data_IF_035521792362
#
_entry.id   IF_035521792362
#
_cell.length_a   1.000
_cell.length_b   1.000
_cell.length_c   1.000
_cell.angle_alpha   90.00
_cell.angle_beta   90.00
_cell.angle_gamma   90.00
#
_symmetry.space_group_name_H-M   'P 1'
#
loop_
_entity.id
_entity.type
_entity.pdbx_description
1 polymer ?
#
# COMPACT_ATOMS: atom_id res chain seq x y z
N UNK A 1 14.10 -2.67 -20.87
CA UNK A 1 13.35 -1.85 -20.43
C UNK A 1 12.78 -2.73 -18.63
N UNK A 2 12.67 -1.82 -17.98
CA UNK A 2 11.90 -2.39 -17.11
C UNK A 2 10.09 -2.65 -16.99
N UNK A 3 9.99 -3.81 -16.66
CA UNK A 3 8.83 -4.48 -16.70
C UNK A 3 8.19 -4.48 -15.25
N UNK A 4 7.16 -3.87 -15.26
CA UNK A 4 6.15 -3.93 -14.10
C UNK A 4 5.07 -4.15 -14.36
N UNK A 5 4.51 -5.70 -13.22
CA UNK A 5 3.10 -6.14 -13.42
C UNK A 5 2.69 -6.10 -12.11
N UNK A 6 1.35 -6.11 -12.11
CA UNK A 6 0.65 -5.99 -10.45
C UNK A 6 -0.48 -7.66 -11.10
N UNK A 7 -0.38 -8.35 -9.77
CA UNK A 7 -0.40 -9.59 -10.19
C UNK A 7 -1.80 -10.21 -8.91
N UNK A 8 -2.77 -10.07 -9.33
CA UNK A 8 -3.86 -10.34 -8.67
C UNK A 8 -3.56 -11.67 -7.61
N UNK A 9 -4.27 -11.97 -6.02
CA UNK A 9 -3.91 -12.77 -5.12
C UNK A 9 -5.02 -13.66 -5.04
N UNK A 10 -5.06 -14.82 -5.80
CA UNK A 10 -6.39 -15.52 -6.05
C UNK A 10 -5.98 -17.08 -5.77
N UNK A 11 -4.61 -17.36 -5.26
CA UNK A 11 -4.45 -18.98 -4.83
C UNK A 11 -3.20 -18.60 -3.57
N UNK A 12 -3.60 -19.74 -2.88
CA UNK A 12 -2.56 -19.74 -1.39
C UNK A 12 -0.91 -19.69 -1.97
N UNK A 13 -0.45 -20.11 -3.23
CA UNK A 13 0.86 -19.89 -3.05
C UNK A 13 1.64 -18.29 -3.55
N UNK A 14 0.51 -17.75 -4.17
CA UNK A 14 0.35 -16.09 -4.15
C UNK A 14 -0.11 -15.53 -3.19
N UNK A 15 -0.80 -15.90 -2.07
CA UNK A 15 -0.82 -15.60 -0.60
C UNK A 15 0.36 -16.32 0.40
N UNK A 16 0.92 -17.10 -0.19
CA UNK A 16 2.40 -17.77 0.75
C UNK A 16 3.52 -15.96 -0.29
N UNK A 17 3.67 -15.77 -1.21
CA UNK A 17 4.77 -14.57 -1.31
C UNK A 17 4.23 -13.45 -0.73
N UNK A 18 3.04 -13.06 -0.59
CA UNK A 18 2.30 -11.99 -0.14
C UNK A 18 3.22 -12.11 1.58
N UNK A 19 3.03 -13.07 1.98
CA UNK A 19 3.14 -13.35 3.63
C UNK A 19 4.74 -12.89 3.60
N UNK A 20 5.29 -13.83 2.47
CA UNK A 20 7.15 -13.55 2.49
C UNK A 20 7.64 -12.01 2.29
N UNK A 21 7.22 -11.06 1.76
CA UNK A 21 6.94 -9.97 1.39
C UNK A 21 6.69 -8.68 3.13
N UNK A 22 5.51 -9.43 4.09
CA UNK A 22 5.29 -8.82 5.02
C UNK A 22 6.37 -9.10 6.28
N UNK A 23 6.68 -10.70 6.08
CA UNK A 23 7.58 -10.89 7.42
C UNK A 23 9.08 -10.40 6.41
N UNK A 24 9.08 -9.86 5.62
CA UNK A 24 10.34 -8.57 5.23
C UNK A 24 10.04 -7.42 5.81
N UNK A 25 9.22 -7.40 6.34
CA UNK A 25 8.95 -5.77 6.60
C UNK A 25 8.64 -5.16 7.63
N UNK A 26 9.98 -6.02 8.78
CA UNK A 26 9.30 -5.46 9.98
C UNK A 26 9.03 -4.41 10.53
N UNK A 27 10.15 -3.38 9.95
CA UNK A 27 10.09 -2.00 10.30
C UNK A 27 8.75 -1.35 10.37
N UNK A 28 8.12 -1.73 9.24
CA UNK A 28 6.22 -1.60 8.89
C UNK A 28 5.38 -2.29 9.74
N UNK A 29 5.43 -3.93 9.74
CA UNK A 29 4.51 -4.08 10.72
C UNK A 29 4.73 -4.18 11.99
N UNK A 30 6.26 -4.16 12.61
CA UNK A 30 6.58 -4.17 13.99
C UNK A 30 5.93 -2.69 14.81
N UNK A 31 4.96 -1.76 14.02
CA UNK A 31 4.58 -0.39 14.04
C UNK A 31 2.83 -0.88 14.50
N UNK A 32 2.41 -1.85 13.69
CA UNK A 32 1.03 -1.85 13.95
C UNK A 32 0.52 -3.24 14.75
N UNK A 33 1.79 -3.77 15.02
CA UNK A 33 1.47 -5.05 15.87
C UNK A 33 2.58 -5.98 16.62
N UNK A 34 2.46 -6.35 17.89
CA UNK A 34 2.67 -6.74 18.17
C UNK A 34 3.64 -7.88 17.91
N UNK A 35 2.51 -8.79 16.91
CA UNK A 35 2.91 -10.43 16.75
C UNK A 35 3.84 -9.82 15.57
N UNK A 36 4.11 -11.10 14.99
CA UNK A 36 4.65 -11.44 13.46
C UNK A 36 3.52 -11.55 12.66
N UNK A 37 3.52 -11.48 11.17
CA UNK A 37 2.43 -11.12 10.56
C UNK A 37 2.26 -13.02 9.95
N UNK A 38 0.90 -13.39 9.56
CA UNK A 38 0.87 -14.76 9.39
C UNK A 38 -0.18 -14.53 8.17
N UNK A 39 -0.06 -15.57 8.03
CA UNK A 39 -1.52 -16.12 6.69
C UNK A 39 -2.61 -15.40 6.79
N UNK A 40 -3.48 -15.70 8.38
CA UNK A 40 -4.47 -14.94 8.39
C UNK A 40 -4.67 -13.11 7.99
N UNK A 41 -3.37 -12.59 8.32
CA UNK A 41 -3.00 -10.83 8.13
C UNK A 41 -3.20 -10.39 6.75
N UNK A 42 -2.52 -11.40 5.78
CA UNK A 42 -2.49 -11.52 4.67
C UNK A 42 -4.42 -11.67 3.97
N UNK A 43 -5.08 -12.49 4.56
CA UNK A 43 -6.15 -13.19 4.57
C UNK A 43 -7.13 -11.87 4.36
N UNK A 44 -7.06 -11.34 5.74
CA UNK A 44 -8.06 -9.79 6.03
C UNK A 44 -7.28 -8.63 5.60
N UNK A 45 -6.25 -8.60 5.02
CA UNK A 45 -6.24 -7.37 4.16
C UNK A 45 -6.41 -7.62 2.64
N UNK A 46 -6.60 -8.92 2.04
CA UNK A 46 -7.57 -9.25 0.86
C UNK A 46 -8.68 -9.20 0.75
N UNK A 47 -9.45 -8.84 1.92
CA UNK A 47 -11.08 -9.26 2.05
C UNK A 47 -11.55 -7.68 2.88
N UNK A 48 -10.94 -7.30 3.57
CA UNK A 48 -11.16 -6.10 4.53
C UNK A 48 -11.67 -4.67 3.44
N UNK A 49 -12.73 -3.94 3.25
CA UNK A 49 -13.32 -3.04 2.66
C UNK A 49 -14.17 -2.09 3.32
N UNK A 50 -13.80 -0.58 3.49
CA UNK A 50 -14.84 -0.10 4.24
C UNK A 50 -16.42 -0.04 3.84
N UNK A 51 -17.45 0.59 5.15
CA UNK A 51 -18.79 0.33 4.63
C UNK A 51 -18.79 0.99 3.98
N UNK A 52 -20.07 0.39 2.54
CA UNK A 52 -20.04 1.66 1.04
C UNK A 52 -19.23 1.01 0.16
N UNK A 53 -18.17 0.82 0.70
CA UNK A 53 -17.54 0.08 -0.99
C UNK A 53 -17.83 -1.35 -1.36
N UNK A 54 -17.84 -1.46 -2.69
CA UNK A 54 -18.22 -2.66 -3.36
C UNK A 54 -16.51 -3.40 -3.38
N UNK A 55 -16.66 -4.76 -3.81
CA UNK A 55 -15.75 -5.44 -3.86
C UNK A 55 -14.99 -5.13 -5.26
N UNK A 56 -15.63 -4.79 -6.26
CA UNK A 56 -15.04 -4.42 -7.17
C UNK A 56 -13.99 -2.95 -7.22
N UNK A 57 -14.16 -2.50 -6.19
CA UNK A 57 -13.34 -1.52 -5.78
C UNK A 57 -12.03 -1.85 -5.11
N UNK A 58 -11.90 -2.90 -4.77
CA UNK A 58 -10.51 -3.19 -3.75
C UNK A 58 -9.87 -3.79 -4.82
N UNK A 59 -8.38 -3.76 -4.75
CA UNK A 59 -7.02 -4.44 -5.39
C UNK A 59 -6.13 -4.37 -4.53
N UNK A 60 -6.00 -5.64 -4.37
CA UNK A 60 -4.57 -6.33 -3.60
C UNK A 60 -4.07 -7.07 -4.84
N UNK A 61 -2.88 -6.21 -4.57
CA UNK A 61 -1.97 -6.98 -5.58
C UNK A 61 -0.60 -7.05 -5.43
N UNK A 62 0.37 -8.06 -5.87
CA UNK A 62 1.40 -8.35 -5.77
C UNK A 62 2.37 -7.79 -6.94
N UNK A 63 3.25 -7.17 -6.63
CA UNK A 63 4.12 -6.17 -7.60
C UNK A 63 5.22 -7.24 -7.93
N UNK A 64 5.31 -7.31 -9.69
CA UNK A 64 6.37 -7.94 -9.71
C UNK A 64 7.37 -7.21 -10.83
N UNK A 65 8.61 -7.10 -10.52
CA UNK A 65 9.41 -6.30 -11.80
C UNK A 65 10.66 -7.26 -11.49
N UNK A 66 10.64 -6.95 -13.35
CA UNK A 66 11.41 -7.82 -14.14
C UNK A 66 11.22 -9.53 -13.70
N UNK A 67 9.95 -9.33 -13.64
CA UNK A 67 9.32 -11.14 -13.27
C UNK A 67 10.09 -12.00 -11.96
N UNK A 68 10.54 -10.73 -11.48
CA UNK A 68 10.55 -10.99 -9.81
C UNK A 68 9.78 -10.19 -8.51
N UNK A 69 8.67 -11.03 -8.06
CA UNK A 69 7.60 -10.48 -6.95
C UNK A 69 8.59 -10.24 -5.48
N UNK A 70 8.39 -8.59 -5.58
CA UNK A 70 9.13 -7.94 -4.64
C UNK A 70 8.01 -6.96 -3.91
N UNK A 71 6.80 -7.18 -4.27
CA UNK A 71 6.16 -6.50 -3.25
C UNK A 71 4.38 -6.20 -3.34
N UNK A 72 4.19 -5.58 -2.41
CA UNK A 72 2.45 -5.44 -1.99
C UNK A 72 1.70 -4.26 -2.24
N UNK A 73 0.70 -3.99 -3.49
CA UNK A 73 0.17 -2.87 -2.97
C UNK A 73 -1.83 -3.47 -3.05
N UNK A 74 -1.99 -2.32 -2.08
CA UNK A 74 -3.63 -2.66 -1.88
C UNK A 74 -3.95 -1.19 -1.88
N UNK A 75 -4.77 -0.93 -3.13
CA UNK A 75 -5.90 0.40 -2.64
C UNK A 75 -7.20 -0.24 -2.93
N UNK A 76 -7.79 1.27 -2.97
CA UNK A 76 -9.60 1.26 -3.58
C UNK A 76 -9.69 2.44 -4.52
N UNK A 77 -10.42 2.34 -5.13
CA UNK A 77 -11.00 2.83 -6.67
C UNK A 77 -12.12 3.71 -5.79
N UNK A 78 -11.85 5.13 -6.01
CA UNK A 78 -13.41 6.09 -5.75
C UNK A 78 -13.47 6.10 -4.13
N UNK A 79 -12.63 6.29 -3.47
CA UNK A 79 -12.57 6.07 -2.46
C UNK A 79 -11.65 7.01 -1.53
N UNK A 80 -11.86 8.11 -0.74
CA UNK A 80 -13.28 7.91 -0.01
C UNK A 80 -14.26 8.66 -0.49
N UNK A 81 -13.98 9.36 -2.16
CA UNK A 81 -14.99 10.26 -2.92
C UNK A 81 -14.04 9.51 -4.48
N UNK A 82 -15.17 10.24 -5.03
CA UNK A 82 -15.49 9.43 -6.76
C UNK A 82 -13.83 10.31 -7.23
N UNK A 83 -13.49 9.67 -8.29
CA UNK A 83 -12.05 9.54 -8.99
C UNK A 83 -10.50 10.22 -8.21
N UNK A 84 -10.99 9.33 -6.77
CA UNK A 84 -9.81 9.12 -5.74
C UNK A 84 -9.60 7.50 -5.60
N UNK A 85 -8.15 7.79 -5.40
CA UNK A 85 -7.31 6.33 -5.00
C UNK A 85 -7.16 6.94 -4.08
N UNK A 86 -7.38 5.50 -2.80
CA UNK A 86 -6.75 5.26 -1.62
C UNK A 86 -5.94 4.13 -1.51
N UNK A 87 -4.81 4.44 -1.63
CA UNK A 87 -3.39 3.31 -1.19
C UNK A 87 -3.02 3.03 0.32
N UNK A 88 -3.87 1.76 0.50
CA UNK A 88 -3.92 1.14 1.76
C UNK A 88 -2.54 0.79 2.28
N UNK A 89 -2.22 0.10 1.61
CA UNK A 89 -0.80 -0.30 1.52
C UNK A 89 -0.02 -0.42 0.43
N UNK A 90 1.83 -0.66 0.63
CA UNK A 90 2.43 -0.05 -0.67
C UNK A 90 3.83 -0.15 0.50
N UNK A 91 4.25 -1.88 -0.06
CA UNK A 91 5.46 -2.08 0.54
C UNK A 91 6.29 -2.75 -0.73
N UNK A 92 7.17 -2.63 -0.39
CA UNK A 92 8.59 -3.28 -1.50
C UNK A 92 9.52 -4.29 -0.22
N UNK A 93 9.54 -5.44 -0.64
CA UNK A 93 11.08 -6.23 0.32
C UNK A 93 11.98 -5.43 0.85
N UNK A 94 12.13 -5.38 1.89
CA UNK A 94 13.32 -4.59 2.47
C UNK A 94 14.90 -4.71 2.28
N UNK A 95 15.08 -5.57 1.66
CA UNK A 95 16.38 -6.31 1.44
C UNK A 95 16.44 -5.67 -0.47
N UNK A 96 15.25 -4.87 -1.19
CA UNK A 96 15.09 -4.34 -1.92
C UNK A 96 14.90 -2.72 -2.15
N UNK A 97 14.61 -2.87 -0.69
CA UNK A 97 14.28 -0.93 -0.39
C UNK A 97 15.58 -0.17 -1.15
N UNK A 98 15.41 1.43 -0.98
CA UNK A 98 16.38 1.90 -1.13
C UNK A 98 17.20 2.19 -2.49
N UNK A 99 16.66 1.61 -3.35
CA UNK A 99 17.43 1.43 -4.84
C UNK A 99 16.58 1.89 -5.91
N UNK A 100 15.59 3.00 -5.69
CA UNK A 100 15.12 3.53 -6.36
C UNK A 100 13.82 2.70 -6.59
N UNK A 101 13.75 1.94 -6.59
CA UNK A 101 12.44 0.68 -6.85
C UNK A 101 11.03 0.94 -6.71
N UNK A 102 11.31 1.44 -5.15
CA UNK A 102 9.49 2.49 -5.25
C UNK A 102 9.32 2.98 -6.04
N UNK A 103 10.07 3.70 -6.22
CA UNK A 103 10.04 5.45 -7.02
C UNK A 103 9.16 5.02 -8.11
N UNK A 104 9.89 4.30 -8.78
CA UNK A 104 9.97 3.79 -10.02
C UNK A 104 8.50 2.87 -9.99
N UNK A 105 8.36 2.03 -9.33
CA UNK A 105 7.00 1.04 -9.12
C UNK A 105 5.88 2.05 -9.02
N UNK A 106 5.96 3.21 -8.01
CA UNK A 106 5.30 4.15 -7.87
C UNK A 106 4.51 4.87 -8.88
N UNK A 107 5.90 5.52 -9.98
CA UNK A 107 5.71 6.46 -10.85
C UNK A 107 4.36 5.84 -11.97
N UNK A 108 4.59 3.97 -11.87
CA UNK A 108 3.93 3.13 -12.86
C UNK A 108 2.69 3.10 -12.42
N UNK A 109 2.58 3.07 -10.99
CA UNK A 109 0.93 3.32 -10.57
C UNK A 109 0.15 4.40 -11.17
N UNK A 110 1.31 5.68 -10.91
CA UNK A 110 0.53 7.27 -10.62
C UNK A 110 0.03 7.14 -12.45
N UNK A 111 1.30 7.13 -13.15
CA UNK A 111 0.84 6.86 -14.10
C UNK A 111 -0.82 6.16 -14.83
N UNK A 112 -0.69 4.98 -14.37
CA UNK A 112 -1.82 4.03 -14.90
C UNK A 112 -3.30 4.40 -14.19
N UNK A 113 -3.26 5.14 -12.93
CA UNK A 113 -4.49 5.75 -12.19
C UNK A 113 -4.16 6.99 -13.23
N UNK A 114 -3.57 7.88 -13.62
CA UNK A 114 -3.70 9.44 -14.39
C UNK A 114 -4.46 8.66 -15.87
N UNK A 115 -3.99 7.53 -16.28
CA UNK A 115 -4.78 6.95 -17.56
C UNK A 115 -6.08 6.34 -17.58
N UNK A 116 -6.04 6.04 -16.32
CA UNK A 116 -8.09 5.56 -15.90
C UNK A 116 -8.96 6.48 -15.43
N UNK A 117 -7.64 8.48 -15.30
CA UNK A 117 -8.61 9.19 -15.35
C UNK A 117 -9.59 9.56 -13.58
N UNK A 118 -8.41 8.98 -12.78
CA UNK A 118 -8.49 9.40 -11.23
C UNK A 118 -8.05 10.64 -11.48
N UNK A 119 -7.98 11.60 -10.00
CA UNK A 119 -7.75 13.10 -10.08
C UNK A 119 -6.77 13.25 -9.17
N UNK A 120 -6.79 12.25 -8.05
CA UNK A 120 -5.68 11.98 -6.87
C UNK A 120 -5.71 10.85 -6.48
N UNK A 121 -4.49 10.62 -5.23
CA UNK A 121 -4.50 9.74 -4.75
C UNK A 121 -4.11 9.86 -3.22
N UNK A 122 -4.92 9.59 -2.01
CA UNK A 122 -4.49 9.55 -0.63
C UNK A 122 -3.76 8.32 -0.03
N UNK A 123 -3.43 8.96 0.77
CA UNK A 123 -2.50 8.09 1.74
C UNK A 123 -3.01 7.89 3.18
N UNK A 124 -2.58 7.29 4.20
CA UNK A 124 -2.55 7.14 5.57
C UNK A 124 -0.92 6.69 5.60
N UNK A 125 -0.36 7.55 6.75
CA UNK A 125 0.93 7.08 7.34
C UNK A 125 1.01 7.30 8.90
N UNK A 126 1.53 6.51 9.42
CA UNK A 126 2.01 6.33 10.78
C UNK A 126 2.64 7.57 11.16
N UNK A 127 2.56 8.43 12.20
CA UNK A 127 3.29 9.88 12.72
C UNK A 127 4.90 9.65 12.62
N UNK A 128 4.97 7.69 12.98
CA UNK A 128 6.17 7.43 13.61
C UNK A 128 7.00 6.72 12.55
N UNK A 129 5.98 6.29 11.19
CA UNK A 129 7.10 5.63 9.95
C UNK A 129 7.69 6.90 9.50
N UNK A 130 8.79 7.15 9.96
CA UNK A 130 9.82 8.61 9.65
C UNK A 130 10.23 7.86 7.76
N UNK A 131 10.80 6.55 8.32
CA UNK A 131 10.81 6.37 6.07
C UNK A 131 9.73 6.72 5.54
N UNK A 132 8.49 5.75 5.85
CA UNK A 132 7.34 6.15 5.04
C UNK A 132 7.10 8.08 4.58
N UNK A 133 6.90 8.39 5.94
CA UNK A 133 7.03 10.15 5.69
C UNK A 133 7.89 10.75 4.83
N UNK A 134 8.97 10.12 4.78
CA UNK A 134 10.30 10.70 3.53
C UNK A 134 9.45 10.40 1.96
N UNK A 135 9.43 9.08 2.20
CA UNK A 135 9.13 8.57 0.80
C UNK A 135 8.12 9.24 0.03
N UNK A 136 6.89 9.61 0.60
CA UNK A 136 5.89 9.87 0.13
C UNK A 136 5.80 11.25 0.07
N UNK A 137 6.57 12.49 0.62
CA UNK A 137 7.15 13.39 0.65
C UNK A 137 8.01 13.83 -0.78
N UNK A 138 8.91 13.06 -0.95
CA UNK A 138 9.49 12.77 -2.08
C UNK A 138 8.56 12.83 -3.43
N UNK A 139 7.69 12.30 -2.99
CA UNK A 139 6.40 11.94 -4.27
C UNK A 139 5.89 12.83 -4.30
N UNK A 140 6.12 13.92 -4.06
CA UNK A 140 5.12 15.43 -3.46
C UNK A 140 3.80 15.25 -2.99
N UNK A 141 3.50 14.25 -2.29
CA UNK A 141 2.45 14.12 -1.25
C UNK A 141 2.38 15.29 -0.23
N UNK A 142 1.52 15.33 0.02
CA UNK A 142 1.12 16.36 1.24
C UNK A 142 0.03 16.86 2.10
N UNK A 143 0.43 16.89 3.59
CA UNK A 143 -0.16 16.61 4.84
C UNK A 143 -1.61 17.40 4.32
N UNK A 144 -2.97 16.59 4.91
CA UNK A 144 -4.17 17.18 4.65
C UNK A 144 -4.90 17.57 6.02
N UNK A 145 -4.27 16.03 6.69
CA UNK A 145 -5.13 16.15 8.62
C UNK A 145 -4.60 15.09 9.26
N UNK A 146 -4.88 14.97 10.15
CA UNK A 146 -3.61 14.08 11.26
C UNK A 146 -5.51 13.25 11.92
N UNK A 147 -5.40 12.37 12.08
CA UNK A 147 -6.59 11.56 12.56
C UNK A 147 -5.55 9.98 13.41
N UNK A 148 -6.45 9.30 14.79
CA UNK A 148 -6.46 8.65 15.85
C UNK A 148 -7.03 7.33 14.81
N UNK A 149 -5.92 6.20 14.42
CA UNK A 149 -6.99 5.11 14.44
C UNK A 149 -6.63 3.79 15.31
N UNK A 150 -7.82 2.84 15.53
CA UNK A 150 -6.95 1.91 16.28
C UNK A 150 -6.44 0.78 15.74
N UNK A 151 -5.46 0.60 16.00
CA UNK A 151 -4.94 -1.13 15.31
C UNK A 151 -4.70 -1.63 16.78
N UNK A 152 -5.10 -3.11 16.55
CA UNK A 152 -4.97 -4.13 17.65
C UNK A 152 -5.66 -3.51 18.96
N UNK A 153 -4.49 -3.35 19.82
CA UNK A 153 -4.48 -3.29 21.45
C UNK A 153 -4.47 -1.36 21.75
N UNK A 154 -4.14 -0.67 20.30
CA UNK A 154 -3.70 0.42 20.49
C UNK A 154 -4.30 2.03 19.56
N UNK A 155 -4.44 2.88 19.94
CA UNK A 155 -5.13 3.89 18.99
C UNK A 155 -3.43 4.46 18.66
N UNK A 156 -3.22 4.65 17.17
CA UNK A 156 -1.89 5.11 16.51
C UNK A 156 -2.35 6.63 16.06
N UNK A 157 -1.54 7.46 15.89
CA UNK A 157 -1.85 9.13 14.92
C UNK A 157 -1.81 8.53 13.73
N UNK A 158 -2.34 8.84 12.86
CA UNK A 158 -2.15 8.66 11.06
C UNK A 158 -2.13 10.06 10.78
N UNK A 159 -1.32 10.63 9.61
CA UNK A 159 -1.36 11.39 8.73
C UNK A 159 -1.46 10.87 7.66
N UNK A 160 -2.41 11.86 7.23
CA UNK A 160 -3.53 12.09 5.86
C UNK A 160 -2.74 12.72 4.87
N UNK A 161 -2.71 12.28 3.73
CA UNK A 161 -1.47 12.58 2.74
C UNK A 161 -2.40 12.93 1.44
N UNK A 162 -2.33 13.02 0.53
CA UNK A 162 -2.90 13.57 -1.17
C UNK A 162 -1.37 14.27 -1.76
N UNK A 163 -1.74 13.62 -3.10
CA UNK A 163 -1.48 14.52 -4.21
C UNK A 163 -2.17 14.10 -5.27
N UNK A 164 -2.72 15.45 -6.31
CA UNK A 164 -3.20 15.67 -7.31
C UNK A 164 -2.25 15.12 -8.67
N UNK A 165 -2.94 14.34 -9.26
CA UNK A 165 -2.42 13.76 -10.79
C UNK A 165 -3.04 14.09 -11.93
#
# INVERSE_FOLDING_TARGET
>A
MDMIKLISVNNDGLKNEALNIYLKNDYYFSKISDNLPSISAVEEDIKTIPNGVQKNQKNYRLISFNDEILGVVDFLTDYPEKDTILIGLFIIKNDKQKQGLGTKIFRYLEKSFKNKKFLKIRIGVLVDNEIGLSFWKKQNFKEIERKFLKFEKSKKEVIVMEKEI
#
